data_IF_549609075354
#
_entry.id   IF_549609075354
#
_cell.length_a   1.000
_cell.length_b   1.000
_cell.length_c   1.000
_cell.angle_alpha   90.00
_cell.angle_beta   90.00
_cell.angle_gamma   90.00
#
_symmetry.space_group_name_H-M   'P 1'
#
loop_
_entity.id
_entity.type
_entity.pdbx_description
1 polymer ?
#
# COMPACT_ATOMS: atom_id res chain seq x y z
N UNK A 1 0.35 19.21 -6.38
CA UNK A 1 0.31 18.81 -4.18
C UNK A 1 0.98 19.28 -3.89
N UNK A 2 0.12 19.80 -2.44
CA UNK A 2 0.81 20.93 -1.67
C UNK A 2 2.01 20.13 -0.94
N UNK A 3 3.05 21.16 -0.33
CA UNK A 3 4.67 20.52 -0.20
C UNK A 3 3.59 20.00 1.79
N UNK A 4 3.22 20.41 2.57
CA UNK A 4 1.81 20.12 3.47
C UNK A 4 1.21 18.32 3.60
N UNK A 5 1.15 18.11 2.32
CA UNK A 5 0.36 16.98 1.72
C UNK A 5 1.46 15.76 1.33
N UNK A 6 2.69 16.45 1.15
CA UNK A 6 4.17 15.58 0.55
C UNK A 6 4.11 15.48 2.18
N UNK A 7 4.78 15.84 2.95
CA UNK A 7 4.92 15.54 4.33
C UNK A 7 4.01 14.64 4.83
N UNK A 8 2.56 15.09 4.92
CA UNK A 8 2.00 13.78 5.95
C UNK A 8 2.32 12.52 4.84
N UNK A 9 2.50 12.46 3.74
CA UNK A 9 2.31 11.05 2.86
C UNK A 9 3.94 10.24 4.02
N UNK A 10 4.99 11.36 3.90
CA UNK A 10 6.47 10.80 3.81
C UNK A 10 5.79 9.78 6.13
N UNK A 11 5.37 10.85 6.48
CA UNK A 11 4.87 10.80 8.01
C UNK A 11 4.43 9.71 8.08
N UNK A 12 3.21 9.24 7.31
CA UNK A 12 2.29 8.24 7.39
C UNK A 12 3.03 6.74 6.87
N UNK A 13 3.77 7.01 5.39
CA UNK A 13 4.91 5.57 5.44
C UNK A 13 5.90 5.17 6.23
N UNK A 14 6.27 6.07 6.95
CA UNK A 14 7.20 5.97 8.38
C UNK A 14 6.89 5.57 9.67
N UNK A 15 5.57 5.65 9.96
CA UNK A 15 4.48 5.05 10.93
C UNK A 15 3.86 3.62 10.73
N UNK A 16 4.51 3.41 9.00
CA UNK A 16 3.39 2.28 8.49
C UNK A 16 1.94 1.99 8.51
N UNK A 17 1.48 3.41 8.17
CA UNK A 17 0.19 3.35 8.57
C UNK A 17 -0.45 3.57 6.90
N UNK A 18 -1.26 2.61 6.45
CA UNK A 18 -2.20 2.18 5.26
C UNK A 18 -2.71 3.19 5.04
N UNK A 19 -2.61 4.39 3.47
CA UNK A 19 -3.60 5.62 3.48
C UNK A 19 -3.86 5.39 2.13
N UNK A 20 -4.93 6.60 1.27
CA UNK A 20 -4.53 6.96 0.13
C UNK A 20 -4.79 8.77 -0.10
N UNK A 21 -4.12 8.99 -1.29
CA UNK A 21 -4.25 10.26 -1.10
C UNK A 21 -5.13 10.24 -2.80
N UNK A 22 -6.14 11.04 -2.51
CA UNK A 22 -7.43 11.52 -3.61
C UNK A 22 -6.53 13.12 -4.41
N UNK A 23 -6.51 13.08 -5.23
CA UNK A 23 -6.69 14.05 -6.19
C UNK A 23 -7.28 14.62 -7.33
N UNK A 24 -7.77 15.28 -7.24
CA UNK A 24 -8.11 16.38 -8.31
C UNK A 24 -7.32 17.06 -9.21
N UNK A 25 -7.46 16.11 -10.12
CA UNK A 25 -6.04 16.34 -11.24
C UNK A 25 -6.49 17.79 -12.30
N UNK A 26 -7.65 18.73 -12.15
CA UNK A 26 -8.22 19.57 -12.67
C UNK A 26 -7.77 20.91 -12.36
N UNK A 27 -8.15 20.25 -10.65
CA UNK A 27 -7.57 21.45 -9.67
C UNK A 27 -6.48 21.78 -8.98
N UNK A 28 -5.62 20.08 -9.11
CA UNK A 28 -4.83 19.69 -8.58
C UNK A 28 -4.69 19.85 -6.50
N UNK A 29 -6.15 19.60 -6.04
CA UNK A 29 -6.20 19.77 -4.92
C UNK A 29 -5.94 18.18 -4.48
N UNK A 30 -5.11 17.81 -3.14
CA UNK A 30 -5.05 16.89 -2.94
C UNK A 30 -5.31 16.51 -0.79
N UNK A 31 -6.41 15.07 -0.97
CA UNK A 31 -6.68 14.94 0.25
C UNK A 31 -6.11 13.88 0.26
N UNK A 32 -5.69 13.32 1.88
CA UNK A 32 -4.86 12.07 2.68
C UNK A 32 -6.30 11.43 2.88
N UNK A 33 -6.72 10.21 3.18
CA UNK A 33 -7.92 9.89 3.41
C UNK A 33 -7.30 8.29 3.83
N UNK A 34 -7.74 8.24 5.05
CA UNK A 34 -7.47 6.56 5.78
C UNK A 34 -8.93 6.15 5.80
N UNK A 35 -9.04 4.95 5.44
CA UNK A 35 -10.23 3.55 5.52
C UNK A 35 -10.82 4.04 6.98
N UNK A 36 -12.27 4.10 7.24
CA UNK A 36 -12.82 4.21 8.26
C UNK A 36 -13.05 5.57 8.63
N UNK A 37 -12.31 6.49 8.16
CA UNK A 37 -12.53 7.84 8.55
C UNK A 37 -13.73 8.39 7.57
N UNK A 38 -14.24 9.73 7.85
CA UNK A 38 -14.91 10.46 6.73
C UNK A 38 -14.36 10.88 5.97
N UNK A 39 -14.89 11.15 4.29
CA UNK A 39 -13.66 11.28 3.16
C UNK A 39 -14.03 13.16 3.67
N UNK A 40 -13.29 13.80 2.63
CA UNK A 40 -13.23 15.07 2.98
C UNK A 40 -14.50 15.83 1.83
N UNK A 41 -15.31 17.27 2.57
CA UNK A 41 -16.32 17.34 1.70
C UNK A 41 -16.16 17.69 0.27
N UNK A 42 -15.10 17.98 -0.43
CA UNK A 42 -14.69 18.37 -1.77
C UNK A 42 -15.00 17.57 -2.55
N UNK A 43 -15.09 15.74 -1.69
CA UNK A 43 -14.93 14.86 -2.68
C UNK A 43 -16.32 13.67 -2.31
N UNK A 44 -17.51 14.53 -1.51
CA UNK A 44 -18.61 13.73 -1.31
C UNK A 44 -19.18 13.51 -2.78
N UNK A 45 -19.47 13.68 -3.78
CA UNK A 45 -20.19 13.41 -5.07
C UNK A 45 -19.68 12.33 -5.29
N UNK A 46 -18.21 11.86 -5.24
CA UNK A 46 -17.82 10.30 -5.31
C UNK A 46 -17.76 9.59 -4.13
N UNK A 47 -17.65 9.80 -3.27
CA UNK A 47 -17.58 9.26 -1.91
C UNK A 47 -17.46 7.60 -2.04
N UNK A 48 -18.60 6.98 -2.71
CA UNK A 48 -18.74 5.86 -2.26
C UNK A 48 -17.96 5.02 -4.00
N UNK A 49 -17.80 5.30 -4.49
CA UNK A 49 -16.14 5.03 -5.80
C UNK A 49 -14.97 5.49 -5.02
N UNK A 50 -14.70 6.32 -4.35
CA UNK A 50 -13.50 6.91 -3.68
C UNK A 50 -13.27 5.25 -2.75
N UNK A 51 -14.08 4.92 -2.13
CA UNK A 51 -14.31 4.25 -0.83
C UNK A 51 -13.96 2.53 -1.23
N UNK A 52 -14.38 2.59 -2.51
CA UNK A 52 -14.62 1.11 -3.03
C UNK A 52 -13.03 0.57 -3.64
N UNK A 53 -12.10 1.99 -4.21
CA UNK A 53 -10.87 2.21 -4.46
C UNK A 53 -10.13 1.83 -3.48
N UNK A 54 -10.12 2.78 -2.51
CA UNK A 54 -9.34 2.45 -1.17
C UNK A 54 -9.30 1.26 -0.46
N UNK A 55 -10.53 0.92 -0.22
CA UNK A 55 -10.73 -0.36 0.45
C UNK A 55 -9.95 -1.61 -0.16
N UNK A 56 -10.40 -1.52 -1.88
CA UNK A 56 -9.89 -2.38 -2.88
C UNK A 56 -8.10 -2.49 -2.97
N UNK A 57 -7.59 -1.68 -2.31
CA UNK A 57 -5.91 -0.67 -2.73
C UNK A 57 -5.66 -0.73 -4.19
N UNK A 58 -6.69 -0.14 -5.17
CA UNK A 58 -6.67 0.40 -6.41
C UNK A 58 -6.20 1.90 -6.52
N UNK A 59 -5.46 1.33 -7.65
CA UNK A 59 -5.01 2.80 -7.86
C UNK A 59 -5.30 3.32 -9.34
N UNK A 60 -5.19 4.64 -9.38
CA UNK A 60 -5.67 5.04 -11.02
C UNK A 60 -6.94 5.95 -10.75
N UNK A 61 -7.54 6.36 -12.67
CA UNK A 61 -8.43 7.45 -12.17
C UNK A 61 -9.97 6.48 -11.73
N UNK A 62 -10.55 7.31 -11.16
CA UNK A 62 -12.39 7.37 -11.13
C UNK A 62 -12.59 7.03 -12.85
N UNK A 63 -13.55 6.16 -13.45
CA UNK A 63 -13.72 6.49 -14.47
C UNK A 63 -15.20 7.53 -14.75
N UNK A 64 -14.95 8.16 -15.73
CA UNK A 64 -15.21 9.61 -15.81
C UNK A 64 -15.66 11.06 -14.74
N UNK A 65 -14.26 10.58 -14.12
CA UNK A 65 -13.83 11.65 -13.24
C UNK A 65 -12.26 12.30 -13.58
N UNK A 66 -11.71 13.26 -12.62
CA UNK A 66 -10.57 14.03 -12.78
C UNK A 66 -10.18 13.46 -11.38
N UNK A 67 -11.03 12.31 -10.51
CA UNK A 67 -10.53 12.04 -9.67
C UNK A 67 -9.26 11.15 -9.75
N UNK A 68 -8.01 11.20 -9.49
CA UNK A 68 -7.09 10.04 -8.94
C UNK A 68 -6.79 9.72 -7.54
N UNK A 69 -6.10 8.26 -7.38
CA UNK A 69 -6.69 7.65 -6.17
C UNK A 69 -5.27 6.97 -6.03
N UNK A 70 -4.13 7.05 -5.08
CA UNK A 70 -3.03 6.69 -4.61
C UNK A 70 -3.38 6.04 -3.54
N UNK A 71 -3.04 4.52 -3.79
CA UNK A 71 -3.33 3.78 -2.52
C UNK A 71 -1.76 3.16 -1.86
N UNK A 72 -1.25 3.63 -0.86
CA UNK A 72 0.27 3.41 0.01
C UNK A 72 -0.51 1.99 1.08
N UNK A 73 0.62 1.10 0.61
CA UNK A 73 -0.28 -0.39 1.62
C UNK A 73 0.84 -0.66 2.23
N UNK A 74 0.99 -1.43 3.19
CA UNK A 74 2.34 -2.08 3.51
C UNK A 74 2.56 -3.55 2.83
N UNK A 75 3.24 -3.44 2.82
CA UNK A 75 4.08 -4.97 2.33
C UNK A 75 3.23 -6.83 3.51
N UNK A 76 2.98 -7.01 2.19
CA UNK A 76 2.22 -8.34 3.06
C UNK A 76 3.40 -9.67 3.19
N UNK A 77 3.35 -9.71 4.95
CA UNK A 77 4.50 -10.52 5.70
C UNK A 77 4.02 -11.91 4.88
N UNK A 78 4.83 -12.56 4.34
CA UNK A 78 4.90 -13.98 4.42
C UNK A 78 5.74 -14.87 5.16
N UNK A 79 5.65 -15.69 5.72
CA UNK A 79 6.22 -16.78 7.09
C UNK A 79 6.46 -17.84 6.31
N UNK A 80 8.04 -18.20 5.81
CA UNK A 80 7.82 -19.71 5.60
C UNK A 80 8.70 -20.49 6.68
N UNK A 81 8.26 -21.50 6.89
CA UNK A 81 8.78 -22.40 7.61
C UNK A 81 9.55 -23.46 6.99
N UNK A 82 11.02 -23.45 7.35
CA UNK A 82 11.85 -25.29 6.57
C UNK A 82 11.80 -25.45 5.75
N UNK A 83 11.03 -24.66 4.58
CA UNK A 83 10.99 -25.14 3.27
C UNK A 83 11.97 -24.32 2.02
N UNK A 84 13.59 -24.70 2.54
CA UNK A 84 14.63 -23.64 2.06
C UNK A 84 14.35 -23.95 0.88
N UNK A 85 14.40 -24.97 -0.26
CA UNK A 85 14.55 -24.60 -1.72
C UNK A 85 13.61 -24.20 -2.28
N UNK A 86 12.09 -24.21 -1.82
CA UNK A 86 11.08 -23.85 -2.53
C UNK A 86 11.00 -22.57 -1.94
N UNK A 87 11.36 -21.93 -0.75
CA UNK A 87 11.69 -20.61 -0.72
C UNK A 87 12.17 -20.40 -1.16
N UNK A 88 13.32 -20.48 -2.01
CA UNK A 88 13.91 -19.49 -2.74
C UNK A 88 12.66 -19.16 -4.00
N UNK A 89 12.09 -20.18 -4.42
CA UNK A 89 11.91 -19.70 -5.80
C UNK A 89 10.33 -19.08 -5.25
N UNK A 90 10.05 -19.08 -4.37
CA UNK A 90 8.92 -18.56 -3.99
C UNK A 90 9.56 -17.04 -3.82
N UNK A 91 10.80 -16.48 -3.44
CA UNK A 91 11.07 -14.85 -3.22
C UNK A 91 11.56 -14.77 -4.59
N UNK A 92 11.79 -15.80 -5.83
CA UNK A 92 12.44 -14.84 -6.77
C UNK A 92 10.89 -14.85 -7.37
N UNK A 93 9.98 -15.50 -7.40
CA UNK A 93 8.29 -15.06 -7.91
C UNK A 93 7.77 -14.62 -7.86
N UNK A 94 8.18 -13.89 -6.11
CA UNK A 94 7.03 -12.65 -5.33
C UNK A 94 7.70 -11.25 -5.90
N UNK A 95 9.34 -11.26 -5.65
CA UNK A 95 10.10 -10.06 -5.81
C UNK A 95 9.85 -8.90 -6.08
N UNK A 96 8.88 -9.08 -7.30
CA UNK A 96 8.09 -7.91 -8.02
C UNK A 96 6.45 -7.37 -7.19
N UNK A 97 6.24 -8.61 -6.27
CA UNK A 97 5.23 -8.00 -6.00
C UNK A 97 5.08 -7.28 -4.49
N UNK A 98 4.08 -6.74 -3.61
CA UNK A 98 4.44 -5.75 -2.70
C UNK A 98 4.50 -6.88 -1.36
N UNK A 99 5.28 -7.81 -1.02
CA UNK A 99 5.88 -9.39 -0.01
C UNK A 99 7.00 -8.91 0.65
N UNK A 100 6.79 -8.86 2.16
CA UNK A 100 8.03 -8.86 2.65
C UNK A 100 8.25 -10.97 2.79
N UNK A 101 8.71 -11.41 2.65
CA UNK A 101 8.88 -13.10 3.18
C UNK A 101 10.06 -13.14 4.13
N UNK A 102 9.61 -13.73 5.58
CA UNK A 102 10.61 -13.58 6.46
C UNK A 102 10.60 -15.72 6.75
N UNK A 103 11.74 -16.12 6.42
CA UNK A 103 12.37 -17.40 6.11
C UNK A 103 12.52 -17.98 7.44
N UNK A 104 12.09 -19.02 7.98
CA UNK A 104 12.60 -19.23 9.20
C UNK A 104 12.59 -21.05 8.91
N UNK A 105 13.86 -21.55 9.43
CA UNK A 105 14.27 -23.06 8.93
C UNK A 105 14.53 -23.11 10.73
N UNK A 106 13.47 -24.19 11.49
CA UNK A 106 13.99 -24.65 12.43
C UNK A 106 15.39 -25.20 12.63
N UNK A 107 16.12 -25.48 11.62
CA UNK A 107 17.61 -26.06 11.83
C UNK A 107 18.43 -24.78 11.82
N UNK A 108 18.58 -24.57 13.27
CA UNK A 108 19.18 -23.06 13.06
C UNK A 108 20.41 -23.10 12.29
N UNK A 109 21.20 -23.77 12.07
CA UNK A 109 22.44 -24.06 11.13
C UNK A 109 22.05 -23.29 9.94
N UNK A 110 21.49 -24.10 9.27
CA UNK A 110 21.31 -23.50 7.98
C UNK A 110 20.41 -21.79 7.94
N UNK A 111 19.58 -21.08 9.03
CA UNK A 111 19.08 -20.42 8.69
C UNK A 111 19.54 -19.69 9.13
N UNK A 112 21.27 -19.40 9.92
CA UNK A 112 21.94 -18.36 10.16
C UNK A 112 23.44 -18.14 9.62
N UNK A 113 23.49 -19.11 8.52
CA UNK A 113 24.31 -19.15 7.49
C UNK A 113 24.26 -18.76 6.00
N UNK A 114 22.51 -19.08 5.48
CA UNK A 114 22.41 -18.64 4.00
C UNK A 114 21.29 -17.74 3.93
N UNK A 115 21.05 -17.59 5.38
CA UNK A 115 20.14 -16.26 4.97
C UNK A 115 20.67 -14.88 6.15
#
# INVERSE_FOLDING_TARGET
MELKIFQEIIKNKNKKIEFSVITNLETGNSKIFLVGEPIDQYFFEHEKKIKFFCKNKKNGIIENTNIFIQTFTNPVKVIIVGAVHIAQYLIEFTKNLNFEIILIDPRKFFATEER
#
